data_IF_184951891910
#
_entry.id   IF_184951891910
#
_cell.length_a   1.000
_cell.length_b   1.000
_cell.length_c   1.000
_cell.angle_alpha   90.00
_cell.angle_beta   90.00
_cell.angle_gamma   90.00
#
_symmetry.space_group_name_H-M   'P 1'
#
loop_
_entity.id
_entity.type
_entity.pdbx_description
1 polymer ?
#
# COMPACT_ATOMS: atom_id res chain seq x y z
N UNK A 1 8.65 -17.47 -6.19
CA UNK A 1 8.53 -17.69 -4.77
C UNK A 1 7.12 -16.47 -4.70
N UNK A 2 6.22 -16.88 -4.07
CA UNK A 2 5.54 -16.17 -3.98
C UNK A 2 5.52 -15.04 -2.70
N UNK A 3 5.52 -13.57 -2.97
CA UNK A 3 6.14 -12.51 -1.99
C UNK A 3 5.00 -12.03 -1.71
N UNK A 4 4.72 -11.32 -0.43
CA UNK A 4 3.73 -10.52 0.20
C UNK A 4 4.59 -9.14 0.73
N UNK A 5 3.72 -7.73 0.75
CA UNK A 5 3.96 -6.89 1.68
C UNK A 5 3.35 -6.35 2.54
N UNK A 6 3.31 -5.72 3.70
CA UNK A 6 2.29 -5.33 4.62
C UNK A 6 3.37 -4.03 4.79
N UNK A 7 2.04 -3.14 4.39
CA UNK A 7 2.43 -1.14 4.52
C UNK A 7 1.98 -0.92 5.71
N UNK A 8 2.21 -0.33 6.70
CA UNK A 8 1.64 0.48 7.97
C UNK A 8 1.81 1.92 7.57
N UNK A 9 0.25 2.46 7.89
CA UNK A 9 -0.02 3.69 7.09
C UNK A 9 -0.46 3.95 5.38
N UNK A 10 -1.62 4.61 5.34
CA UNK A 10 -2.22 4.41 4.27
C UNK A 10 -2.11 6.26 3.79
N UNK A 11 -1.22 6.98 4.46
CA UNK A 11 -1.26 8.12 3.89
C UNK A 11 -0.38 8.40 2.93
N UNK A 12 0.10 9.41 2.55
CA UNK A 12 0.94 10.02 1.16
C UNK A 12 1.81 8.87 0.57
N UNK A 13 2.99 8.30 1.88
CA UNK A 13 3.67 7.21 1.09
C UNK A 13 3.11 6.16 1.27
N UNK A 14 2.12 5.77 2.01
CA UNK A 14 2.10 3.98 1.56
C UNK A 14 1.27 4.20 0.57
N UNK A 15 0.59 5.31 0.21
CA UNK A 15 -0.34 4.83 -1.15
C UNK A 15 0.10 4.68 -1.97
N UNK A 16 1.42 6.21 -2.30
CA UNK A 16 2.54 5.95 -2.87
C UNK A 16 3.10 4.22 -3.20
N UNK A 17 3.79 3.85 -2.40
CA UNK A 17 4.48 2.68 -2.39
C UNK A 17 3.28 1.26 -2.98
N UNK A 18 1.99 1.42 -2.08
CA UNK A 18 1.33 0.60 -2.60
C UNK A 18 0.88 0.35 -3.97
N UNK A 19 1.02 1.60 -4.65
CA UNK A 19 0.65 1.27 -6.16
C UNK A 19 2.18 1.34 -7.33
N UNK A 20 3.37 1.65 -6.52
CA UNK A 20 4.57 1.10 -7.18
C UNK A 20 4.62 -0.12 -6.86
N UNK A 21 4.29 -0.39 -5.79
CA UNK A 21 4.67 -2.42 -5.67
C UNK A 21 3.58 -3.05 -7.05
N UNK A 22 2.41 -2.94 -7.00
CA UNK A 22 1.12 -3.23 -7.68
C UNK A 22 1.78 -2.89 -9.18
N UNK A 23 2.74 -2.31 -9.88
CA UNK A 23 2.99 -1.84 -11.29
C UNK A 23 4.07 -2.29 -11.10
N UNK A 24 4.95 -3.00 -10.45
CA UNK A 24 6.03 -3.68 -10.57
C UNK A 24 6.10 -4.94 -10.45
N UNK A 25 4.85 -5.51 -9.92
CA UNK A 25 4.96 -6.79 -9.99
C UNK A 25 2.93 -6.83 -9.26
N UNK A 26 2.33 -6.82 -10.43
CA UNK A 26 0.92 -7.38 -10.54
C UNK A 26 0.57 -8.16 -9.77
N UNK A 27 1.02 -9.24 -9.46
CA UNK A 27 0.70 -10.96 -8.41
C UNK A 27 1.32 -10.20 -7.16
N UNK A 28 1.92 -9.65 -6.76
CA UNK A 28 2.16 -9.07 -5.16
C UNK A 28 0.58 -9.40 -4.29
N UNK A 29 1.36 -9.91 -3.58
CA UNK A 29 0.11 -9.69 -2.32
C UNK A 29 0.24 -8.46 -1.38
N UNK A 30 -0.26 -7.60 -1.55
CA UNK A 30 -0.07 -6.39 -0.81
C UNK A 30 -1.38 -6.28 -0.02
N UNK A 31 -0.86 -5.70 1.46
CA UNK A 31 -1.81 -5.42 2.60
C UNK A 31 -1.32 -4.34 3.21
N UNK A 32 -2.47 -2.90 3.34
CA UNK A 32 -2.03 -1.83 3.90
C UNK A 32 -3.18 -2.00 5.30
N UNK A 33 -2.51 -1.58 6.08
CA UNK A 33 -2.91 -1.26 7.26
C UNK A 33 -3.05 0.58 7.73
N UNK A 34 -4.35 0.80 7.64
CA UNK A 34 -4.38 2.70 8.56
C UNK A 34 -5.52 2.06 9.06
N UNK A 35 -4.85 3.36 10.30
CA UNK A 35 -5.66 4.07 11.44
C UNK A 35 -6.86 4.16 11.42
N UNK A 36 -6.77 5.31 10.41
CA UNK A 36 -7.68 6.71 10.45
C UNK A 36 -8.75 5.54 9.22
N UNK A 37 -10.17 6.67 9.12
CA UNK A 37 -10.87 5.74 8.15
C UNK A 37 -10.89 6.25 6.94
N UNK A 38 -9.60 6.90 5.98
CA UNK A 38 -9.49 7.48 5.04
C UNK A 38 -8.01 7.16 4.47
N UNK A 39 -7.73 6.36 3.24
CA UNK A 39 -6.51 6.50 2.67
C UNK A 39 -6.11 7.39 1.72
N UNK A 40 -5.42 7.88 1.40
CA UNK A 40 -4.83 8.74 0.37
C UNK A 40 -5.53 10.30 0.25
N UNK A 41 -5.79 10.49 1.49
CA UNK A 41 -6.56 11.90 1.66
C UNK A 41 -5.52 12.93 1.68
N UNK A 42 -6.45 13.95 0.89
CA UNK A 42 -5.61 15.41 1.09
C UNK A 42 -5.66 15.70 2.29
N UNK A 43 -4.92 16.90 3.31
CA UNK A 43 -4.79 17.53 4.36
C UNK A 43 -5.68 18.78 3.76
#
# INVERSE_FOLDING_TARGET
MAKSVVIVGGGAGGASVAAEARRGDPELAIAMIEQERFVSAAA
#
